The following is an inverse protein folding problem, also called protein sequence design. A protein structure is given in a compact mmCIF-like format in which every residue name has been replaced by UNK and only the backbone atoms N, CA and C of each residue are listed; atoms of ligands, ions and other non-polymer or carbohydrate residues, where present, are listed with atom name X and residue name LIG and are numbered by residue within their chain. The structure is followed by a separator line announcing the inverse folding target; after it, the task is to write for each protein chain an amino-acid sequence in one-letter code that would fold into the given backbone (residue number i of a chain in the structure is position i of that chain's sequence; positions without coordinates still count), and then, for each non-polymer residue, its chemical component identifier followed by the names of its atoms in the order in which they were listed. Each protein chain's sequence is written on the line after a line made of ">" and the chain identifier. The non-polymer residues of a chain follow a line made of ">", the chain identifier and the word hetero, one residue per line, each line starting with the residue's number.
data_IF_587747530821
#
_entry.id   IF_587747530821
#
_cell.length_a   1.000
_cell.length_b   1.000
_cell.length_c   1.000
_cell.angle_alpha   90.00
_cell.angle_beta   90.00
_cell.angle_gamma   90.00
#
_symmetry.space_group_name_H-M   'P 1'
#
loop_
_entity.id
_entity.type
_entity.pdbx_description
1 polymer ?
#
# COMPACT_ATOMS: atom_id res chain seq x y z
N UNK A 1 -0.39 -8.96 -9.56
CA UNK A 1 0.48 -7.37 -10.21
C UNK A 1 1.67 -7.24 -10.96
N UNK A 2 2.75 -8.21 -10.88
CA UNK A 2 3.51 -8.26 -11.70
C UNK A 2 3.99 -9.28 -12.81
N UNK A 3 3.03 -10.29 -12.65
CA UNK A 3 2.76 -11.15 -14.47
C UNK A 3 2.26 -10.07 -15.12
N UNK A 4 1.58 -9.33 -14.26
CA UNK A 4 0.34 -8.59 -15.66
C UNK A 4 1.08 -7.16 -16.23
N UNK A 5 1.77 -6.24 -15.16
CA UNK A 5 2.73 -5.57 -15.39
C UNK A 5 3.85 -5.70 -16.66
N UNK A 6 4.23 -7.31 -16.67
CA UNK A 6 5.33 -7.70 -17.56
C UNK A 6 4.33 -8.33 -18.70
N UNK A 7 3.12 -8.54 -18.85
CA UNK A 7 1.73 -9.22 -19.96
C UNK A 7 1.81 -7.68 -20.39
N UNK A 8 1.35 -6.67 -19.65
CA UNK A 8 1.65 -4.50 -20.16
C UNK A 8 3.05 -4.37 -20.78
N UNK A 9 4.16 -4.47 -20.51
CA UNK A 9 5.02 -4.33 -20.78
C UNK A 9 5.38 -5.23 -21.93
N UNK A 10 5.41 -6.18 -22.30
CA UNK A 10 5.58 -6.61 -23.50
C UNK A 10 4.64 -6.45 -24.92
N UNK A 11 3.61 -6.21 -24.32
CA UNK A 11 2.64 -5.26 -25.19
C UNK A 11 3.06 -4.52 -26.04
N UNK A 12 3.61 -3.07 -25.10
CA UNK A 12 3.71 -2.25 -25.22
C UNK A 12 5.19 -1.29 -26.02
N UNK A 13 6.18 -2.52 -25.58
CA UNK A 13 7.49 -2.68 -25.72
C UNK A 13 7.96 -3.32 -27.22
N UNK A 14 7.83 -2.66 -28.18
CA UNK A 14 8.73 -3.01 -29.83
C UNK A 14 9.92 -4.22 -29.07
N UNK A 15 10.75 -3.29 -28.88
CA UNK A 15 11.92 -3.85 -28.63
C UNK A 15 12.47 -4.81 -27.45
N UNK A 16 10.98 -5.22 -26.71
CA UNK A 16 11.16 -6.10 -25.42
C UNK A 16 12.50 -7.11 -24.60
N UNK A 17 12.63 -8.22 -26.31
CA UNK A 17 13.48 -9.15 -26.18
C UNK A 17 14.97 -8.34 -26.21
N UNK A 18 15.11 -7.25 -26.52
CA UNK A 18 16.53 -6.39 -26.86
C UNK A 18 17.01 -6.78 -25.15
N UNK A 19 16.19 -6.24 -24.02
CA UNK A 19 16.28 -6.22 -22.75
C UNK A 19 16.29 -7.37 -21.70
N UNK A 20 17.45 -7.04 -20.70
CA UNK A 20 17.18 -8.34 -19.73
C UNK A 20 16.60 -8.19 -18.51
N UNK A 21 15.76 -8.66 -17.89
CA UNK A 21 14.79 -8.06 -16.93
C UNK A 21 15.55 -8.93 -15.51
N UNK A 22 16.29 -8.12 -14.40
CA UNK A 22 16.48 -9.00 -13.47
C UNK A 22 15.21 -8.98 -12.46
N UNK A 23 14.78 -9.68 -11.54
CA UNK A 23 13.89 -9.83 -10.59
C UNK A 23 14.61 -9.66 -9.08
N UNK A 24 15.00 -9.48 -8.38
CA UNK A 24 15.98 -9.26 -6.87
C UNK A 24 14.86 -8.64 -5.76
N UNK A 25 14.20 -9.94 -5.13
CA UNK A 25 13.51 -9.63 -4.19
C UNK A 25 14.09 -9.98 -2.76
N UNK A 26 14.06 -9.00 -1.62
CA UNK A 26 14.82 -9.28 -0.08
C UNK A 26 14.01 -8.82 0.38
N UNK A 27 14.21 -9.26 1.73
CA UNK A 27 13.54 -8.12 3.50
C UNK A 27 14.46 -7.51 4.09
N UNK A 28 15.45 -8.06 3.71
CA UNK A 28 16.81 -7.46 3.88
C UNK A 28 17.57 -7.02 3.15
N UNK A 29 18.28 -5.40 3.19
CA UNK A 29 18.66 -4.60 2.07
C UNK A 29 20.43 -4.98 2.49
N UNK A 30 20.38 -6.52 1.90
CA UNK A 30 21.76 -7.13 1.98
C UNK A 30 21.66 -6.87 0.42
N UNK A 31 23.18 -6.71 0.20
CA UNK A 31 23.61 -6.71 -1.15
C UNK A 31 22.90 -7.99 -2.38
N UNK A 32 22.40 -7.68 -3.43
CA UNK A 32 22.51 -9.00 -4.19
C UNK A 32 23.52 -9.90 -4.30
N UNK A 33 23.30 -11.06 -4.56
CA UNK A 33 24.30 -12.20 -4.72
C UNK A 33 24.96 -11.65 -6.10
N UNK A 34 26.54 -12.62 -5.60
CA UNK A 34 27.13 -11.88 -6.77
C UNK A 34 26.90 -12.90 -7.96
N UNK A 35 26.25 -13.18 -8.25
CA UNK A 35 24.90 -13.58 -9.54
C UNK A 35 24.61 -12.71 -10.09
N UNK A 36 24.12 -11.86 -9.70
CA UNK A 36 24.08 -10.23 -10.35
C UNK A 36 25.21 -9.48 -10.65
N UNK A 37 26.11 -9.90 -10.41
CA UNK A 37 27.43 -8.92 -10.50
C UNK A 37 27.78 -9.41 -12.60
N UNK A 38 26.99 -8.75 -13.04
CA UNK A 38 26.97 -9.04 -14.21
C UNK A 38 27.49 -7.28 -15.66
N UNK A 39 28.52 -7.76 -16.16
CA UNK A 39 28.97 -6.30 -16.68
C UNK A 39 27.46 -5.54 -17.59
N UNK A 40 27.73 -4.65 -17.43
CA UNK A 40 26.44 -3.39 -17.72
C UNK A 40 26.69 -3.81 -18.99
N UNK A 41 25.65 -4.08 -20.15
CA UNK A 41 25.57 -4.57 -21.11
C UNK A 41 24.83 -3.23 -21.89
N UNK A 42 23.93 -1.95 -20.91
CA UNK A 42 23.38 -1.10 -21.32
C UNK A 42 21.82 -1.63 -21.43
N UNK A 43 21.39 -2.86 -21.66
CA UNK A 43 20.36 -3.13 -21.57
C UNK A 43 20.04 -3.90 -20.34
N UNK A 44 19.92 -4.05 -19.43
CA UNK A 44 19.67 -4.43 -18.51
C UNK A 44 19.15 -3.76 -17.13
N UNK A 45 18.12 -4.66 -16.74
CA UNK A 45 16.71 -3.66 -16.13
C UNK A 45 16.95 -4.46 -14.47
N UNK A 46 17.02 -3.78 -13.84
CA UNK A 46 16.83 -4.32 -12.05
C UNK A 46 15.44 -4.14 -11.35
N UNK A 47 14.57 -4.53 -11.52
CA UNK A 47 13.66 -4.66 -10.35
C UNK A 47 13.89 -4.93 -8.88
N UNK A 48 14.10 -4.29 -8.47
CA UNK A 48 14.80 -4.35 -6.92
C UNK A 48 13.74 -4.33 -5.69
N UNK A 49 13.23 -5.86 -5.36
CA UNK A 49 11.61 -5.66 -4.95
C UNK A 49 11.60 -6.17 -3.54
N UNK A 50 10.37 -5.85 -2.63
CA UNK A 50 10.58 -6.24 -1.18
C UNK A 50 11.52 -5.49 0.29
N UNK A 51 12.66 -4.65 -0.43
CA UNK A 51 13.41 -3.70 0.40
C UNK A 51 12.26 -2.33 1.18
N UNK A 52 12.15 -2.91 1.91
CA UNK A 52 11.38 -1.52 2.60
C UNK A 52 11.99 -0.02 3.63
N UNK A 53 13.17 -0.33 3.38
CA UNK A 53 14.01 0.84 3.69
C UNK A 53 13.87 2.01 3.58
N UNK A 54 13.67 1.96 1.82
CA UNK A 54 14.22 3.58 0.84
C UNK A 54 15.43 3.54 1.05
N UNK A 55 16.38 2.48 1.04
CA UNK A 55 17.51 2.98 0.76
C UNK A 55 17.89 2.78 -0.65
N UNK A 56 18.72 3.75 -1.51
CA UNK A 56 19.12 3.65 -2.52
C UNK A 56 20.08 2.40 -2.85
N UNK A 57 19.54 1.85 -3.99
CA UNK A 57 21.00 0.99 -4.25
C UNK A 57 21.95 1.34 -5.03
N UNK A 58 22.61 2.33 -4.95
CA UNK A 58 23.90 3.36 -5.65
C UNK A 58 25.06 2.22 -5.72
N UNK A 59 25.37 1.00 -5.20
CA UNK A 59 26.40 0.82 -5.99
C UNK A 59 25.91 -0.23 -7.29
N UNK A 60 24.65 -0.30 -7.46
CA UNK A 60 24.57 -0.99 -8.76
C UNK A 60 24.21 -0.44 -9.75
N UNK A 61 23.93 0.98 -9.43
CA UNK A 61 23.88 1.77 -10.03
C UNK A 61 24.81 1.76 -11.72
N UNK A 62 25.50 1.54 -12.09
CA UNK A 62 26.84 1.10 -13.17
C UNK A 62 26.70 -0.03 -13.76
N UNK A 63 25.66 -0.62 -12.77
CA UNK A 63 25.85 -2.11 -13.38
C UNK A 63 24.21 -2.36 -14.15
N UNK A 64 23.74 -1.39 -14.40
CA UNK A 64 22.26 -1.71 -14.78
C UNK A 64 22.10 -0.26 -15.27
N UNK A 65 21.11 -0.08 -16.44
CA UNK A 65 20.59 0.74 -17.29
C UNK A 65 19.54 1.01 -16.39
N UNK A 66 18.37 0.55 -15.78
CA UNK A 66 17.47 0.71 -15.07
C UNK A 66 17.07 0.20 -13.94
N UNK A 67 17.40 0.99 -12.73
CA UNK A 67 17.16 0.38 -11.58
C UNK A 67 15.44 0.61 -11.48
N UNK A 68 14.29 -0.11 -10.57
CA UNK A 68 13.13 0.12 -10.49
C UNK A 68 13.07 -0.22 -9.00
N UNK A 69 12.88 0.53 -7.86
CA UNK A 69 12.70 0.07 -6.56
C UNK A 69 11.32 0.61 -5.88
N UNK A 70 10.58 -0.20 -5.07
CA UNK A 70 9.57 0.58 -4.08
C UNK A 70 10.64 1.02 -3.25
N UNK A 71 9.59 2.27 -2.38
CA UNK A 71 9.80 2.88 -1.01
C UNK A 71 10.91 4.17 -1.07
N UNK A 72 11.08 4.05 -2.83
CA UNK A 72 11.94 5.47 -2.57
C UNK A 72 11.19 6.78 -3.40
N UNK A 73 11.71 7.80 -2.73
CA UNK A 73 10.92 9.12 -2.81
C UNK A 73 10.84 9.61 -4.14
N UNK A 74 11.56 9.86 -5.09
CA UNK A 74 11.74 10.73 -6.43
C UNK A 74 12.86 9.50 -7.19
N UNK A 75 12.99 10.13 -8.59
CA UNK A 75 14.00 9.42 -9.47
C UNK A 75 15.13 10.22 -8.80
N UNK A 76 16.60 9.75 -9.21
CA UNK A 76 17.77 9.78 -8.45
C UNK A 76 18.80 8.46 -10.15
N UNK A 77 19.13 9.60 -10.80
CA UNK A 77 19.87 8.99 -11.64
C UNK A 77 18.91 8.06 -12.48
N UNK A 78 19.57 6.41 -12.42
CA UNK A 78 18.87 5.79 -13.34
C UNK A 78 17.82 4.61 -11.98
N UNK A 79 17.73 5.33 -10.65
CA UNK A 79 17.25 4.47 -10.15
C UNK A 79 15.76 5.08 -10.05
N UNK A 80 14.45 4.62 -10.09
CA UNK A 80 13.29 4.83 -10.28
C UNK A 80 12.31 4.32 -9.37
N UNK A 81 11.70 5.28 -8.94
CA UNK A 81 10.44 4.60 -7.66
C UNK A 81 9.75 3.24 -8.55
N UNK A 82 9.42 2.51 -8.08
CA UNK A 82 8.02 1.39 -8.51
C UNK A 82 7.39 1.20 -7.65
N UNK A 83 6.34 1.21 -8.40
CA UNK A 83 4.74 0.86 -7.50
C UNK A 83 5.12 -0.57 -6.69
N UNK A 84 4.56 -0.94 -5.41
CA UNK A 84 4.46 -1.77 -4.33
C UNK A 84 3.26 -2.93 -4.78
N UNK A 85 2.59 -2.35 -5.83
CA UNK A 85 1.62 -2.96 -6.53
C UNK A 85 0.82 -3.81 -5.44
N UNK A 86 0.25 -4.70 -5.77
CA UNK A 86 -0.47 -6.13 -4.80
C UNK A 86 -0.46 -7.34 -5.52
N UNK A 87 -0.67 -8.16 -4.29
CA UNK A 87 -0.35 -9.48 -3.76
C UNK A 87 -1.65 -10.65 -5.46
N UNK A 88 -0.58 -11.12 -6.44
CA UNK A 88 -1.29 -11.85 -7.76
C UNK A 88 -2.68 -12.64 -6.84
N UNK A 89 -3.52 -12.75 -7.07
CA UNK A 89 -5.03 -13.53 -6.77
C UNK A 89 -5.46 -13.20 -8.01
N UNK A 90 -6.14 -14.54 -8.61
CA UNK A 90 -7.00 -14.65 -9.46
C UNK A 90 -8.19 -14.05 -9.25
N UNK A 91 -8.75 -13.82 -8.26
CA UNK A 91 -9.82 -13.14 -7.67
C UNK A 91 -10.31 -11.71 -8.36
N UNK A 92 -10.89 -12.18 -9.84
CA UNK A 92 -11.90 -11.16 -10.48
C UNK A 92 -13.00 -11.01 -9.37
N UNK A 93 -13.00 -9.65 -8.72
CA UNK A 93 -14.11 -9.23 -8.14
C UNK A 93 -14.40 -8.19 -8.59
N UNK A 94 -16.36 -8.25 -8.93
CA UNK A 94 -17.32 -6.92 -9.80
C UNK A 94 -16.93 -5.54 -9.13
N UNK A 95 -16.99 -4.85 -9.59
CA UNK A 95 -17.02 -3.58 -8.96
C UNK A 95 -18.19 -3.32 -8.87
N UNK A 96 -18.40 -2.92 -7.45
CA UNK A 96 -19.67 -2.20 -6.52
C UNK A 96 -19.41 -0.82 -6.73
N UNK A 97 -20.21 -0.01 -6.81
CA UNK A 97 -20.66 1.60 -6.55
C UNK A 97 -20.46 1.36 -5.00
N UNK A 98 -19.56 2.73 -4.67
CA UNK A 98 -19.20 3.17 -3.54
C UNK A 98 -20.85 3.15 -2.37
N UNK A 99 -21.54 3.71 -2.93
CA UNK A 99 -23.34 3.91 -2.26
C UNK A 99 -24.07 2.59 -1.40
N UNK A 100 -23.78 1.48 -2.85
CA UNK A 100 -23.99 0.36 -2.45
C UNK A 100 -23.63 -0.91 -1.61
N UNK A 101 -22.28 -0.08 -1.15
CA UNK A 101 -20.98 -0.97 -0.35
C UNK A 101 -21.54 -0.57 1.18
N UNK A 102 -22.01 -2.05 1.86
CA UNK A 102 -22.18 -2.52 2.99
C UNK A 102 -21.46 -2.25 4.10
N UNK A 103 -19.70 -2.02 4.05
CA UNK A 103 -18.98 -1.62 4.75
C UNK A 103 -18.43 -0.02 4.66
N UNK A 104 -18.70 0.75 6.27
CA UNK A 104 -18.38 2.22 6.10
C UNK A 104 -16.70 2.22 6.20
N UNK A 105 -15.65 1.27 6.92
CA UNK A 105 -14.55 1.37 7.46
C UNK A 105 -13.85 0.02 7.18
N UNK A 106 -13.10 -0.23 6.51
CA UNK A 106 -12.69 -1.47 6.43
C UNK A 106 -10.65 -1.13 6.95
N UNK A 107 -10.30 -2.31 7.80
CA UNK A 107 -8.61 -2.51 8.06
C UNK A 107 -8.77 -3.98 8.63
N UNK A 108 -7.57 -4.52 7.89
CA UNK A 108 -6.89 -5.80 8.59
C UNK A 108 -5.28 -5.49 8.77
N UNK A 109 -4.86 -5.60 9.68
CA UNK A 109 -3.41 -6.53 10.00
C UNK A 109 -2.85 -6.31 10.89
N UNK A 110 -1.34 -6.34 10.86
CA UNK A 110 -0.62 -6.74 12.17
C UNK A 110 -0.55 -5.31 12.93
N UNK A 111 -0.98 -5.97 14.14
CA UNK A 111 -0.56 -5.19 15.10
C UNK A 111 0.80 -5.05 15.65
N UNK A 112 1.64 -3.00 15.34
CA UNK A 112 2.64 -3.37 15.48
C UNK A 112 3.21 -1.59 16.47
N UNK A 113 4.16 -1.31 17.14
CA UNK A 113 4.30 0.00 18.01
C UNK A 113 4.02 0.68 16.95
N UNK A 114 4.00 1.17 15.60
CA UNK A 114 3.30 2.15 14.83
C UNK A 114 1.92 2.52 14.95
N UNK A 115 1.38 1.31 14.69
CA UNK A 115 -0.17 1.35 15.10
C UNK A 115 -1.32 1.30 16.29
N UNK A 116 -0.08 2.08 17.28
CA UNK A 116 -0.56 1.77 18.63
C UNK A 116 -1.63 3.38 19.06
N UNK A 117 -1.11 4.16 18.01
CA UNK A 117 -1.47 5.59 17.80
C UNK A 117 -3.30 5.54 17.16
N UNK A 118 -2.82 5.01 16.39
CA UNK A 118 -4.01 4.62 15.29
C UNK A 118 -5.01 3.58 15.98
N UNK A 119 -4.59 2.42 16.81
CA UNK A 119 -5.51 1.13 17.41
C UNK A 119 -6.10 2.62 18.57
N UNK A 120 -5.51 3.31 18.94
CA UNK A 120 -6.44 4.17 19.82
C UNK A 120 -7.32 5.02 19.69
N UNK A 121 -7.01 5.90 18.85
CA UNK A 121 -8.01 6.56 17.99
C UNK A 121 -8.89 5.95 17.24
N UNK A 122 -9.24 5.25 16.95
CA UNK A 122 -10.47 4.32 16.27
C UNK A 122 -11.12 2.93 17.21
N UNK A 123 -10.06 2.88 18.21
CA UNK A 123 -11.12 2.22 19.44
C UNK A 123 -11.84 2.53 20.47
N UNK A 124 -11.37 4.41 20.47
CA UNK A 124 -11.53 4.90 22.09
C UNK A 124 -10.60 4.44 23.17
N UNK A 125 -9.67 3.42 23.02
CA UNK A 125 -8.79 2.89 23.82
C UNK A 125 -7.76 3.88 24.82
N UNK A 126 -8.42 4.81 24.71
CA UNK A 126 -7.66 6.35 25.49
C UNK A 126 -7.68 5.16 27.34
N UNK A 127 -6.53 4.44 27.57
CA UNK A 127 -6.20 4.17 28.29
C UNK A 127 -5.48 4.73 29.51
N UNK A 128 -4.89 5.08 30.22
CA UNK A 128 -4.31 5.75 31.40
C UNK A 128 -2.60 5.46 31.19
N UNK A 129 -2.77 4.24 29.81
CA UNK A 129 -0.69 4.38 29.60
C UNK A 129 -1.19 4.92 28.49
N UNK A 130 -0.68 6.11 28.76
CA UNK A 130 0.16 7.55 27.67
C UNK A 130 0.94 6.79 26.78
N UNK A 131 1.97 6.35 27.20
CA UNK A 131 3.13 6.02 26.79
C UNK A 131 3.08 4.93 25.94
N UNK A 132 3.14 4.80 24.52
CA UNK A 132 3.30 4.24 23.39
C UNK A 132 3.96 2.79 23.34
N UNK A 133 5.22 3.13 24.03
CA UNK A 133 6.36 1.78 23.94
C UNK A 133 5.47 0.96 25.18
N UNK A 134 5.74 1.57 26.02
CA UNK A 134 4.97 0.77 27.78
C UNK A 134 3.82 0.06 27.11
N UNK A 135 2.89 0.87 26.51
CA UNK A 135 1.52 0.11 25.88
C UNK A 135 1.97 -0.81 25.09
N UNK A 136 3.11 -1.09 23.63
CA UNK A 136 3.11 -2.01 23.04
C UNK A 136 4.00 -3.26 23.81
N UNK A 137 4.69 -2.82 24.55
CA UNK A 137 5.22 -3.75 26.05
C UNK A 137 5.11 -4.78 26.76
N UNK A 138 3.50 -4.00 26.97
CA UNK A 138 2.61 -4.82 27.87
C UNK A 138 1.91 -5.88 27.10
N UNK A 139 1.10 -5.26 25.82
CA UNK A 139 0.81 -6.31 25.09
C UNK A 139 1.32 -6.99 24.83
N UNK A 140 2.99 -6.89 24.21
CA UNK A 140 3.71 -7.89 23.59
C UNK A 140 4.18 -9.26 25.09
N UNK A 141 3.84 -8.69 25.69
CA UNK A 141 4.03 -9.44 27.36
C UNK A 141 2.85 -10.04 27.74
N UNK A 142 1.51 -10.09 26.99
CA UNK A 142 0.35 -10.14 27.21
C UNK A 142 0.33 -9.91 28.66
N UNK A 143 0.31 -9.07 29.05
CA UNK A 143 0.02 -8.02 30.03
C UNK A 143 -1.56 -7.35 29.76
N UNK A 144 -1.44 -6.92 28.65
CA UNK A 144 -2.36 -6.11 27.91
C UNK A 144 -3.22 -7.11 27.02
N UNK A 145 -4.39 -7.54 27.72
CA UNK A 145 -5.27 -8.00 26.49
C UNK A 145 -5.93 -7.47 25.52
N UNK A 146 -5.47 -6.90 23.97
CA UNK A 146 -6.43 -5.91 23.30
C UNK A 146 -7.47 -6.85 22.26
N UNK A 147 -9.22 -6.31 22.05
CA UNK A 147 -9.32 -6.93 21.22
C UNK A 147 -8.92 -6.40 20.46
N UNK A 148 -8.73 -7.88 19.39
CA UNK A 148 -8.61 -7.82 18.23
C UNK A 148 -9.31 -7.99 17.06
N UNK A 149 -10.70 -7.99 16.97
CA UNK A 149 -11.49 -7.60 15.89
C UNK A 149 -12.53 -6.39 16.83
N UNK A 150 -12.89 -5.58 15.82
CA UNK A 150 -13.79 -4.31 16.16
C UNK A 150 -14.92 -5.08 15.21
N UNK A 151 -16.27 -5.05 15.51
CA UNK A 151 -17.77 -4.61 14.49
C UNK A 151 -17.92 -3.93 15.84
N UNK A 152 -17.94 -2.82 15.16
CA UNK A 152 -18.64 -1.68 16.26
C UNK A 152 -19.85 -1.26 15.55
N UNK A 153 -21.07 -2.05 16.59
CA UNK A 153 -22.17 -1.49 16.03
C UNK A 153 -22.77 -0.15 16.93
N UNK A 154 -22.01 0.54 17.72
CA UNK A 154 -22.50 1.40 18.75
C UNK A 154 -21.38 2.74 18.38
N UNK A 155 -20.48 3.02 17.45
CA UNK A 155 -20.32 3.84 16.83
C UNK A 155 -20.69 4.92 15.87
N UNK A 156 -21.26 5.91 15.58
CA UNK A 156 -21.92 6.24 14.42
C UNK A 156 -20.86 6.50 13.01
N UNK A 157 -19.23 6.60 13.43
CA UNK A 157 -18.30 6.73 11.78
C UNK A 157 -18.28 5.47 11.98
N UNK A 158 -18.12 4.50 12.75
CA UNK A 158 -17.44 3.11 12.72
C UNK A 158 -18.80 1.99 12.91
N UNK A 159 -19.68 2.50 12.95
CA UNK A 159 -21.08 1.78 12.25
C UNK A 159 -20.80 0.87 11.05
N UNK A 160 -21.21 -0.41 10.81
CA UNK A 160 -21.06 -1.30 9.47
C UNK A 160 -19.40 -1.55 9.32
N UNK A 161 -18.27 -1.35 10.30
CA UNK A 161 -16.85 -1.87 9.81
C UNK A 161 -16.59 -2.70 10.27
N UNK A 162 -15.17 -3.19 9.44
CA UNK A 162 -14.30 -4.66 9.55
C UNK A 162 -13.41 -3.99 10.09
N UNK A 163 -12.85 -4.44 11.09
CA UNK A 163 -11.70 -4.08 11.65
C UNK A 163 -11.31 -4.71 12.44
N UNK A 164 -9.89 -5.12 11.86
CA UNK A 164 -8.91 -6.46 12.29
C UNK A 164 -7.57 -5.81 12.63
N UNK A 165 -7.15 -6.72 14.30
CA UNK A 165 -5.69 -6.15 14.18
C UNK A 165 -5.24 -8.04 14.21
N UNK A 166 -4.11 -8.29 13.31
CA UNK A 166 -3.37 -9.75 13.86
C UNK A 166 -2.40 -9.67 14.82
N UNK A 167 -1.93 -10.79 14.97
CA UNK A 167 -0.55 -11.26 15.84
C UNK A 167 -0.30 -11.99 14.66
N UNK A 168 1.30 -10.76 14.56
CA UNK A 168 2.09 -11.51 12.61
C UNK A 168 0.67 -11.31 11.62
N UNK A 169 1.74 -12.08 10.29
CA UNK A 169 1.03 -11.83 8.93
C UNK A 169 0.04 -13.18 8.92
N UNK A 170 0.65 -14.12 9.93
CA UNK A 170 -0.67 -15.41 9.29
C UNK A 170 -1.60 -15.16 10.14
N UNK A 171 -2.49 -14.18 11.00
CA UNK A 171 -3.43 -14.22 11.57
C UNK A 171 -4.72 -13.65 10.63
N UNK A 172 -4.74 -13.31 9.78
CA UNK A 172 -5.45 -12.33 8.97
C UNK A 172 -6.75 -13.13 8.34
N UNK A 173 -7.42 -12.65 7.79
CA UNK A 173 -8.49 -12.92 6.63
C UNK A 173 -7.95 -13.97 5.81
N UNK A 174 -8.13 -15.15 5.25
CA UNK A 174 -8.50 -15.76 3.69
C UNK A 174 -8.14 -14.27 2.79
N UNK A 175 -7.84 -14.82 1.88
CA UNK A 175 -7.66 -13.77 0.89
C UNK A 175 -9.02 -13.46 0.36
N UNK A 176 -9.56 -14.21 0.04
CA UNK A 176 -10.90 -13.87 -0.91
C UNK A 176 -12.17 -12.94 0.27
N UNK A 177 -11.69 -13.80 0.98
CA UNK A 177 -12.70 -12.72 2.23
C UNK A 177 -12.27 -11.85 2.59
N UNK A 178 -10.96 -11.77 2.52
CA UNK A 178 -10.43 -9.95 2.66
C UNK A 178 -10.15 -9.14 1.25
N UNK A 179 -10.43 -9.62 -0.10
CA UNK A 179 -10.68 -8.85 -1.39
C UNK A 179 -12.36 -8.43 -1.00
N UNK A 180 -13.15 -9.56 -0.62
CA UNK A 180 -14.50 -9.41 -0.78
C UNK A 180 -14.67 -8.42 0.32
N UNK A 181 -14.42 -8.38 1.34
CA UNK A 181 -14.67 -7.04 2.70
C UNK A 181 -14.30 -5.79 2.05
N UNK A 182 -12.86 -5.34 1.38
CA UNK A 182 -12.19 -4.61 1.02
C UNK A 182 -13.07 -4.06 0.03
N UNK A 183 -13.15 -4.61 -1.29
CA UNK A 183 -14.02 -4.31 -1.98
C UNK A 183 -16.28 -4.07 -1.67
N UNK A 184 -16.38 -4.05 -0.63
CA UNK A 184 -17.50 -3.85 0.39
C UNK A 184 -17.29 -2.74 0.95
N UNK A 185 -16.19 -2.16 1.00
CA UNK A 185 -16.01 -0.93 2.03
C UNK A 185 -15.86 0.27 1.23
N UNK A 186 -16.21 0.92 1.69
CA UNK A 186 -16.33 2.71 1.56
C UNK A 186 -15.06 2.70 1.73
N UNK A 187 -14.37 3.21 3.08
CA UNK A 187 -13.04 3.67 3.80
C UNK A 187 -12.59 2.90 3.86
N UNK A 188 -10.92 2.63 3.61
CA UNK A 188 -10.12 2.22 3.82
C UNK A 188 -8.80 2.93 4.24
N UNK A 189 -8.73 2.00 5.61
CA UNK A 189 -7.78 2.23 6.36
C UNK A 189 -6.45 2.22 6.55
N UNK A 190 -5.16 2.75 6.06
CA UNK A 190 -3.44 2.46 5.98
C UNK A 190 -2.71 2.91 6.30
N UNK A 191 -2.45 2.70 7.93
CA UNK A 191 -1.52 3.04 8.51
C UNK A 191 0.05 2.50 8.41
N UNK A 192 0.52 3.02 9.11
CA UNK A 192 1.86 2.54 8.12
C UNK A 192 2.43 1.19 9.49
N UNK A 193 3.12 0.61 8.35
CA UNK A 193 3.93 -0.36 8.40
C UNK A 193 4.89 -0.82 9.20
N UNK A 194 5.67 -1.49 9.77
CA UNK A 194 7.02 -1.42 10.30
C UNK A 194 8.00 -0.74 10.03
N UNK A 195 8.66 -0.35 8.49
CA UNK A 195 9.43 0.35 8.57
C UNK A 195 8.59 1.86 7.48
N UNK A 196 7.79 1.07 6.36
CA UNK A 196 7.23 2.17 5.54
C UNK A 196 5.89 2.60 5.88
N UNK A 197 5.26 3.59 5.48
CA UNK A 197 3.84 4.29 5.59
C UNK A 197 3.30 2.68 4.29
N UNK A 198 4.03 3.02 2.94
CA UNK A 198 3.40 2.29 1.62
C UNK A 198 3.29 1.08 1.95
N UNK A 199 1.77 0.39 1.71
CA UNK A 199 1.57 -0.66 1.53
C UNK A 199 0.79 -1.39 0.50
N UNK A 200 0.31 -3.17 0.20
CA UNK A 200 -0.56 -3.46 -0.75
C UNK A 200 -1.78 -2.49 -0.36
N UNK A 201 -2.12 -2.90 0.18
CA UNK A 201 -3.47 -2.02 0.91
C UNK A 201 -4.26 -0.89 -0.02
N UNK A 202 -2.73 0.28 0.19
CA UNK A 202 -3.03 1.62 -0.82
C UNK A 202 -3.74 1.27 -2.39
N UNK A 203 -2.41 -0.05 -2.95
CA UNK A 203 -3.00 -0.44 -4.07
C UNK A 203 -4.21 -1.28 -4.52
N UNK A 204 -4.78 -1.86 -3.48
CA UNK A 204 -6.08 -2.92 -3.66
C UNK A 204 -7.17 -1.75 -3.21
N UNK A 205 -7.39 -1.09 -2.40
CA UNK A 205 -8.16 -0.27 -1.74
C UNK A 205 -8.50 0.55 -2.94
N UNK A 206 -7.70 1.34 -3.64
CA UNK A 206 -7.24 2.34 -4.95
C UNK A 206 -8.36 1.68 -6.55
N UNK A 207 -7.46 0.39 -6.23
CA UNK A 207 -8.32 -0.69 -7.75
C UNK A 207 -9.79 -0.44 -7.20
N UNK A 208 -10.25 -0.74 -6.11
CA UNK A 208 -11.38 -0.75 -5.46
C UNK A 208 -12.50 0.26 -5.96
N UNK A 209 -11.79 1.22 -6.36
CA UNK A 209 -12.44 2.70 -5.48
C UNK A 209 -12.99 3.38 -4.32
N UNK A 210 -11.89 2.19 -3.12
CA UNK A 210 -12.35 2.93 -1.80
C UNK A 210 -11.43 4.12 -1.89
N UNK A 211 -11.89 5.16 -0.71
CA UNK A 211 -11.46 5.94 -0.15
C UNK A 211 -10.11 5.78 0.45
N UNK A 212 -9.04 6.16 0.51
CA UNK A 212 -7.87 5.83 1.26
C UNK A 212 -7.39 7.21 2.10
N UNK A 213 -7.77 6.51 3.44
CA UNK A 213 -6.76 7.32 4.76
C UNK A 213 -5.70 6.35 4.98
N UNK A 214 -4.69 7.34 5.27
CA UNK A 214 -3.30 6.94 5.28
C UNK A 214 -2.27 8.40 6.22
N UNK A 215 -1.23 7.65 6.88
CA UNK A 215 -0.75 8.57 7.17
C UNK A 215 0.36 9.24 6.12
N UNK A 216 1.09 10.22 6.12
CA UNK A 216 2.19 10.91 4.70
C UNK A 216 2.53 9.47 4.25
N UNK A 217 2.58 9.80 3.12
CA UNK A 217 3.10 9.07 2.10
C UNK A 217 4.52 9.73 1.31
N UNK A 218 5.69 8.97 0.98
CA UNK A 218 6.51 9.90 -0.07
C UNK A 218 6.25 10.42 -1.00
N UNK A 219 6.87 11.63 -1.42
CA UNK A 219 7.06 12.44 -2.69
C UNK A 219 7.63 12.21 -3.89
N UNK A 220 6.57 10.88 -4.04
CA UNK A 220 6.76 10.36 -5.73
C UNK A 220 6.05 10.27 -6.14
N UNK A 221 6.27 10.21 -7.61
CA UNK A 221 4.58 10.65 -8.18
C UNK A 221 3.49 9.62 -8.17
N UNK A 222 3.51 8.31 -7.22
CA UNK A 222 2.64 7.45 -6.93
C UNK A 222 1.61 8.18 -5.93
N UNK A 223 2.49 8.88 -5.31
CA UNK A 223 1.30 9.72 -4.17
C UNK A 223 1.41 11.05 -4.58
N UNK A 224 2.08 11.60 -5.55
CA UNK A 224 1.79 13.41 -5.58
C UNK A 224 0.04 13.76 -6.11
N UNK A 225 -0.26 14.30 -5.74
CA UNK A 225 -1.75 14.72 -6.16
C UNK A 225 -2.55 13.47 -5.79
N UNK A 226 -2.33 12.93 -5.18
CA UNK A 226 -3.51 11.36 -5.55
C UNK A 226 -4.62 11.76 -4.55
N UNK A 227 -5.88 10.86 -4.78
CA UNK A 227 -6.98 11.08 -3.80
C UNK A 227 -6.93 10.55 -2.48
N UNK A 228 -5.54 10.57 -1.79
CA UNK A 228 -5.05 9.43 -0.79
C UNK A 228 -5.39 10.71 0.48
N UNK A 229 -6.85 10.47 1.48
CA UNK A 229 -6.00 11.00 2.27
C UNK A 229 -5.03 11.22 3.63
N UNK A 230 -4.63 12.11 3.31
CA UNK A 230 -2.92 11.85 4.12
C UNK A 230 -3.13 12.74 5.82
N UNK A 231 -2.67 12.04 6.63
CA UNK A 231 -2.80 12.41 7.69
C UNK A 231 -1.43 12.66 8.19
N UNK A 232 -1.29 13.64 9.60
CA UNK A 232 0.11 13.65 10.06
C UNK A 232 0.12 12.96 11.31
N UNK A 233 -0.74 12.20 11.58
CA UNK A 233 -1.56 11.42 12.64
C UNK A 233 -2.77 11.28 12.85
N UNK A 234 -3.70 10.06 13.75
CA UNK A 234 -4.40 9.69 13.68
C UNK A 234 -5.50 10.69 14.39
N UNK A 235 -5.12 11.65 15.10
CA UNK A 235 -5.95 12.58 15.89
C UNK A 235 -7.26 12.95 14.94
N UNK A 236 -8.20 12.62 15.79
CA UNK A 236 -9.29 13.61 14.80
C UNK A 236 -9.75 12.52 13.49
N UNK A 237 -9.41 11.35 13.65
CA UNK A 237 -9.98 10.33 12.68
C UNK A 237 -11.47 9.63 12.99
N UNK A 238 -12.02 10.27 13.50
CA UNK A 238 -13.28 9.41 13.63
C UNK A 238 -14.38 10.83 12.84
N UNK A 239 -13.97 12.33 13.42
CA UNK A 239 -14.39 13.35 12.35
C UNK A 239 -14.76 13.15 11.14
N UNK A 240 -13.03 13.02 10.88
CA UNK A 240 -13.12 12.79 8.97
C UNK A 240 -13.56 11.88 8.47
N UNK A 241 -13.76 10.36 9.23
CA UNK A 241 -14.60 9.78 8.55
C UNK A 241 -16.10 10.16 8.35
N UNK A 242 -16.72 10.21 9.63
CA UNK A 242 -17.79 11.10 9.50
C UNK A 242 -18.26 11.83 8.65
N UNK A 243 -17.68 13.42 8.59
CA UNK A 243 -18.03 13.90 7.50
C UNK A 243 -17.92 13.49 6.26
N UNK A 244 -16.85 12.48 6.14
CA UNK A 244 -17.03 11.87 4.94
C UNK A 244 -18.31 10.57 4.48
N UNK A 245 -18.76 9.72 5.77
CA UNK A 245 -19.68 9.44 5.43
C UNK A 245 -21.30 9.61 5.49
N UNK A 246 -21.36 11.47 5.78
CA UNK A 246 -22.63 12.11 5.99
C UNK A 246 -22.61 13.11 4.32
N UNK A 247 -21.61 12.73 3.37
CA UNK A 247 -21.56 13.53 2.39
C UNK A 247 -21.45 12.67 1.10
N UNK A 248 -22.89 11.52 0.40
CA UNK A 248 -22.68 10.99 -0.47
C UNK A 248 -21.97 11.30 -1.55
N UNK A 249 -22.06 13.26 -1.83
CA UNK A 249 -22.07 13.51 -3.10
C UNK A 249 -20.31 13.50 -3.34
N UNK A 250 -19.34 13.93 -1.95
CA UNK A 250 -18.22 13.57 -2.05
C UNK A 250 -17.52 12.01 -1.76
N UNK A 251 -18.41 11.23 -1.19
CA UNK A 251 -17.53 10.04 -1.45
C UNK A 251 -17.89 9.20 -2.79
N UNK A 252 -18.75 9.49 -3.39
CA UNK A 252 -19.08 9.17 -4.85
C UNK A 252 -17.69 10.32 -5.59
N UNK A 253 -17.78 11.43 -5.72
CA UNK A 253 -16.48 11.78 -6.10
C UNK A 253 -14.94 11.55 -5.94
N UNK A 254 -15.13 11.13 -4.47
CA UNK A 254 -14.21 10.72 -3.79
C UNK A 254 -13.30 9.13 -4.39
N UNK A 255 -14.28 8.46 -4.90
CA UNK A 255 -14.45 7.18 -5.42
C UNK A 255 -14.08 7.04 -6.68
N UNK A 256 -15.10 7.45 -7.32
CA UNK A 256 -13.98 7.90 -8.67
C UNK A 256 -12.71 8.80 -8.75
N UNK A 257 -12.10 9.59 -8.18
CA UNK A 257 -10.72 9.90 -8.29
C UNK A 257 -10.25 8.73 -7.64
N UNK A 258 -10.61 7.83 -6.52
CA UNK A 258 -9.53 6.84 -6.43
C UNK A 258 -9.20 6.10 -7.94
N UNK A 259 -10.27 5.15 -8.28
CA UNK A 259 -10.21 4.76 -9.49
C UNK A 259 -9.55 5.10 -10.78
N UNK A 260 -9.63 6.41 -11.04
CA UNK A 260 -8.94 6.87 -12.25
C UNK A 260 -7.21 7.33 -11.36
N UNK A 261 -7.12 7.51 -10.69
CA UNK A 261 -5.77 7.30 -9.87
C UNK A 261 -4.87 6.13 -10.35
N UNK A 262 -5.49 5.11 -9.73
CA UNK A 262 -5.47 3.71 -9.28
C UNK A 262 -5.00 3.85 -11.60
N UNK A 263 -5.80 3.52 -12.25
CA UNK A 263 -5.99 3.31 -13.46
C UNK A 263 -4.53 4.05 -14.38
N UNK A 264 -4.56 4.82 -13.91
CA UNK A 264 -3.80 6.25 -14.87
C UNK A 264 -2.62 6.23 -14.32
N UNK A 265 -2.34 6.08 -13.09
CA UNK A 265 -1.21 5.99 -11.94
C UNK A 265 -0.09 4.72 -11.92
N UNK A 266 -1.12 4.26 -10.92
CA UNK A 266 -0.47 3.01 -9.76
C UNK A 266 -1.13 1.52 -10.58
N UNK A 267 -1.94 1.21 -11.91
CA UNK A 267 -2.16 -0.12 -12.96
C UNK A 267 -1.29 -0.50 -13.68
N UNK A 268 -1.05 -1.93 -13.30
CA UNK A 268 0.02 -2.40 -14.50
C UNK A 268 0.35 -1.75 -15.94
N UNK A 269 -0.63 -1.94 -16.06
CA UNK A 269 -0.63 -0.24 -17.66
C UNK A 269 0.07 0.68 -17.25
N UNK A 270 -0.24 1.61 -16.52
CA UNK A 270 0.39 2.84 -16.06
C UNK A 270 1.55 2.61 -15.79
N UNK A 271 2.27 1.27 -15.19
CA UNK A 271 3.33 1.14 -14.55
C UNK A 271 4.20 1.24 -15.64
N UNK A 272 3.83 -0.04 -17.06
CA UNK A 272 4.65 -0.41 -17.92
C UNK A 272 5.20 0.77 -18.87
N UNK A 273 4.01 1.85 -18.99
CA UNK A 273 4.47 2.98 -19.50
C UNK A 273 5.35 3.75 -19.12
N UNK A 274 4.99 3.79 -18.08
CA UNK A 274 6.11 4.61 -16.93
C UNK A 274 7.48 4.10 -16.95
N UNK A 275 7.74 2.56 -17.39
CA UNK A 275 9.10 1.84 -16.96
C UNK A 275 9.45 1.76 -18.53
N UNK A 276 8.63 2.23 -19.42
CA UNK A 276 8.98 2.14 -21.18
C UNK A 276 9.46 3.32 -21.51
N UNK A 277 8.88 4.57 -20.42
CA UNK A 277 9.48 6.22 -20.69
C UNK A 277 10.71 6.26 -20.14
N UNK A 278 10.98 5.17 -19.13
CA UNK A 278 12.60 5.24 -18.21
C UNK A 278 13.77 4.55 -19.14
N UNK A 279 13.32 3.03 -19.43
CA UNK A 279 14.22 2.19 -20.41
C UNK A 279 14.63 2.91 -21.89
N UNK A 280 13.80 3.58 -22.90
CA UNK A 280 13.98 4.37 -23.73
C UNK A 280 14.90 5.65 -23.61
N UNK A 281 15.02 6.33 -22.79
CA UNK A 281 15.57 7.28 -22.65
C UNK A 281 17.24 6.83 -22.45
#
# INVERSE_FOLDING_TARGET
>A
FLINFFKELRLKCTNFNSYNFYIYSTQNPTLPPNSFDLPNTGKDILLFLSDETGELPLHLKQRYKCIFKPYIRKDYDNIYPFPLGYVNNDVSLEYIPIKDRCYNVFFSGNFNLNRVNFYRNITNARGWITNKYLFYWLYKKGLLKLPTSYFTNKDDCFRNSKIRFTKGFKGGFPISEYLWMLSQSKIVLCPKGFHSTECFRHYEALKQGCIVISEKLSDSYLYNNSPIIQLDNWNGIRKIVNDLLQDESLLMKKSEESLRWYENVMSEKATAMYVLSKIEQ
#
